data_IF_982268003656
#
_entry.id   IF_982268003656
#
_cell.length_a   1.000
_cell.length_b   1.000
_cell.length_c   1.000
_cell.angle_alpha   90.00
_cell.angle_beta   90.00
_cell.angle_gamma   90.00
#
_symmetry.space_group_name_H-M   'P 1'
#
loop_
_entity.id
_entity.type
_entity.pdbx_description
1 polymer ?
#
# COMPACT_ATOMS: atom_id res chain seq x y z
N UNK A 1 3.44 45.56 -3.44
CA UNK A 1 3.04 44.50 -4.89
C UNK A 1 3.97 43.43 -4.18
N UNK A 2 5.28 43.58 -4.20
CA UNK A 2 6.44 42.29 -3.50
C UNK A 2 5.74 41.30 -2.46
N UNK A 3 4.94 42.25 -1.47
CA UNK A 3 4.43 41.02 -0.26
C UNK A 3 3.55 40.54 -0.99
N UNK A 4 2.43 40.86 -1.69
CA UNK A 4 1.34 39.86 -2.78
C UNK A 4 2.06 39.29 -3.44
N UNK A 5 3.39 39.06 -3.70
CA UNK A 5 4.08 37.95 -4.82
C UNK A 5 4.52 36.70 -4.06
N UNK A 6 5.39 37.12 -3.19
CA UNK A 6 5.70 36.56 -2.01
C UNK A 6 4.44 35.67 -0.85
N UNK A 7 3.22 35.84 -0.99
CA UNK A 7 2.76 35.39 -0.26
C UNK A 7 2.13 34.42 -1.54
N UNK A 8 1.78 34.36 -2.86
CA UNK A 8 1.48 33.76 -3.62
C UNK A 8 2.40 32.67 -4.11
N UNK A 9 3.51 33.08 -3.61
CA UNK A 9 4.93 32.02 -4.00
C UNK A 9 4.60 30.75 -2.99
N UNK A 10 4.75 31.71 -1.60
CA UNK A 10 4.56 30.87 0.11
C UNK A 10 3.34 29.76 -0.34
N UNK A 11 2.19 30.61 -0.95
CA UNK A 11 0.68 29.72 -0.85
C UNK A 11 1.00 28.07 -2.00
N UNK A 12 1.59 28.43 -3.15
CA UNK A 12 2.00 27.97 -3.75
C UNK A 12 2.83 26.67 -3.85
N UNK A 13 3.98 26.77 -2.60
CA UNK A 13 5.26 25.80 -1.96
C UNK A 13 4.24 25.08 -1.34
N UNK A 14 3.18 26.09 -0.23
CA UNK A 14 2.62 24.76 0.55
C UNK A 14 1.49 23.63 -0.13
N UNK A 15 0.81 23.53 -1.23
CA UNK A 15 0.17 23.46 -1.84
C UNK A 15 0.68 22.29 -2.45
N UNK A 16 2.24 22.84 -3.19
CA UNK A 16 2.90 21.89 -3.63
C UNK A 16 2.99 20.38 -2.53
N UNK A 17 3.93 20.87 -1.28
CA UNK A 17 4.19 20.17 -0.69
C UNK A 17 3.19 19.34 0.13
N UNK A 18 1.72 19.39 0.18
CA UNK A 18 0.69 18.70 0.57
C UNK A 18 0.37 17.70 -0.14
N UNK A 19 1.09 17.83 -1.66
CA UNK A 19 0.50 17.00 -2.63
C UNK A 19 1.49 15.99 -2.52
N UNK A 20 3.05 16.09 -2.51
CA UNK A 20 3.88 15.50 -2.09
C UNK A 20 3.76 14.47 -1.19
N UNK A 21 3.16 15.13 -0.23
CA UNK A 21 2.43 14.27 0.95
C UNK A 21 1.83 13.33 1.04
N UNK A 22 0.67 13.65 0.39
CA UNK A 22 -0.60 12.86 -0.28
C UNK A 22 -0.11 11.73 -1.29
N UNK A 23 1.23 12.17 -2.44
CA UNK A 23 1.60 10.83 -3.09
C UNK A 23 2.33 10.09 -2.34
N UNK A 24 2.61 10.03 -1.22
CA UNK A 24 4.11 9.24 -0.25
C UNK A 24 2.79 8.80 0.97
N UNK A 25 1.53 9.04 0.98
CA UNK A 25 0.79 8.05 1.65
C UNK A 25 0.79 8.77 3.21
N UNK A 26 1.37 9.94 3.35
CA UNK A 26 1.41 10.42 5.19
C UNK A 26 0.27 11.41 5.22
N UNK A 27 -0.33 11.80 4.27
CA UNK A 27 -1.91 11.85 4.81
C UNK A 27 -2.54 10.75 4.71
N UNK A 28 -3.23 10.88 5.65
CA UNK A 28 -4.05 9.37 5.97
C UNK A 28 -5.08 9.37 4.41
N UNK A 29 -5.44 7.79 3.59
CA UNK A 29 -6.48 8.24 2.62
C UNK A 29 -7.63 7.50 3.58
N UNK A 30 -8.71 7.38 2.76
CA UNK A 30 -9.77 6.85 2.97
C UNK A 30 -9.35 5.22 2.67
N UNK A 31 -9.57 4.42 3.49
CA UNK A 31 -9.43 2.92 3.72
C UNK A 31 -10.22 2.48 4.25
N UNK A 32 -10.90 1.02 3.20
CA UNK A 32 -11.75 0.18 3.86
C UNK A 32 -11.49 -1.21 4.40
N UNK A 33 -11.96 -1.74 5.08
CA UNK A 33 -11.87 -2.95 5.89
C UNK A 33 -13.14 -3.87 5.56
N UNK A 34 -12.73 -5.17 5.67
CA UNK A 34 -13.83 -6.20 5.25
C UNK A 34 -15.10 -5.51 6.11
N UNK A 35 -15.19 -5.05 7.18
CA UNK A 35 -15.99 -4.79 8.60
C UNK A 35 -16.80 -3.64 7.58
N UNK A 36 -16.32 -2.78 6.65
CA UNK A 36 -17.29 -1.75 6.01
C UNK A 36 -18.29 -2.55 4.70
N UNK A 37 -18.05 -3.78 4.68
CA UNK A 37 -18.71 -4.39 3.44
C UNK A 37 -19.76 -5.73 4.04
N UNK A 38 -19.36 -5.74 5.56
CA UNK A 38 -19.40 -6.70 5.94
C UNK A 38 -19.63 -8.34 5.42
N UNK A 39 -17.89 -8.63 5.11
CA UNK A 39 -17.47 -9.52 4.93
C UNK A 39 -17.08 -9.88 6.17
N UNK A 40 -17.26 -11.36 6.29
CA UNK A 40 -16.59 -11.80 7.10
C UNK A 40 -14.96 -12.02 6.68
N UNK A 41 -13.83 -12.37 7.56
CA UNK A 41 -12.39 -12.92 7.24
C UNK A 41 -12.33 -13.84 7.12
N UNK A 42 -12.26 -14.72 6.39
CA UNK A 42 -12.05 -16.52 6.34
C UNK A 42 -10.76 -16.65 6.91
N UNK A 43 -10.75 -17.46 7.60
CA UNK A 43 -8.86 -18.23 8.09
C UNK A 43 -8.78 -19.71 7.99
N UNK A 44 -8.14 -19.96 7.60
CA UNK A 44 -8.00 -21.49 7.13
C UNK A 44 -7.72 -22.19 8.46
N UNK A 45 -8.62 -23.44 8.44
CA UNK A 45 -8.14 -24.21 9.69
C UNK A 45 -6.95 -25.22 9.52
N UNK A 46 -6.58 -25.02 8.65
CA UNK A 46 -5.44 -26.40 7.98
C UNK A 46 -4.04 -25.33 8.28
N UNK A 47 -2.90 -25.41 8.98
CA UNK A 47 -1.46 -25.48 9.62
C UNK A 47 -1.29 -26.47 8.67
N UNK A 48 -0.76 -26.88 7.74
CA UNK A 48 -0.25 -28.58 7.15
C UNK A 48 1.27 -28.77 7.78
N UNK A 49 1.99 -27.70 7.95
CA UNK A 49 3.67 -27.98 8.56
C UNK A 49 3.75 -27.59 9.79
N UNK A 50 2.65 -27.18 10.45
CA UNK A 50 2.68 -27.00 12.01
C UNK A 50 3.50 -25.56 12.29
N UNK A 51 3.69 -24.97 11.78
CA UNK A 51 4.54 -23.59 12.53
C UNK A 51 3.58 -22.38 12.86
N UNK A 52 2.43 -22.82 13.44
CA UNK A 52 1.29 -21.90 13.87
C UNK A 52 0.81 -21.07 12.94
N UNK A 53 0.58 -21.11 11.40
CA UNK A 53 0.34 -19.89 10.75
C UNK A 53 -0.74 -20.66 10.09
N UNK A 54 -1.93 -20.32 9.27
CA UNK A 54 -2.72 -20.76 8.45
C UNK A 54 -2.18 -21.14 6.95
N UNK A 55 -2.61 -22.17 6.13
CA UNK A 55 -1.83 -21.86 5.10
C UNK A 55 -2.54 -20.71 4.20
N UNK A 56 -3.59 -20.37 4.60
CA UNK A 56 -3.96 -19.28 3.56
C UNK A 56 -3.06 -17.86 3.73
N UNK A 57 -3.04 -17.76 5.01
CA UNK A 57 -2.29 -16.76 5.55
C UNK A 57 -0.40 -16.95 5.01
N UNK A 58 0.15 -18.06 5.61
CA UNK A 58 1.56 -18.20 5.03
C UNK A 58 1.45 -18.02 3.36
N UNK A 59 0.66 -18.08 2.69
CA UNK A 59 0.54 -18.20 0.88
C UNK A 59 0.53 -17.21 0.97
N UNK A 60 -0.03 -16.63 1.39
CA UNK A 60 -0.06 -14.77 1.10
C UNK A 60 1.06 -14.15 1.90
N UNK A 61 1.66 -13.99 3.23
CA UNK A 61 2.74 -13.48 3.39
C UNK A 61 4.02 -14.08 2.88
N UNK A 62 3.92 -14.95 2.26
CA UNK A 62 4.83 -15.62 1.24
C UNK A 62 5.16 -14.84 0.41
N UNK A 63 3.99 -14.68 -0.84
CA UNK A 63 4.11 -14.38 -1.92
C UNK A 63 4.05 -12.73 -2.04
N UNK A 64 3.81 -12.02 -0.97
CA UNK A 64 3.85 -10.40 -0.45
C UNK A 64 5.46 -10.60 -0.13
N UNK A 65 6.42 -11.39 0.57
CA UNK A 65 7.42 -11.19 1.09
C UNK A 65 8.45 -11.61 -0.22
N UNK A 66 7.88 -12.06 -1.47
CA UNK A 66 8.67 -12.52 -2.47
C UNK A 66 8.73 -11.44 -3.56
N UNK A 67 7.49 -10.57 -3.57
CA UNK A 67 7.39 -9.46 -4.18
C UNK A 67 8.21 -8.63 -3.91
N UNK A 68 8.21 -8.02 -2.25
CA UNK A 68 9.14 -6.98 -1.90
C UNK A 68 10.78 -7.51 -2.42
N UNK A 69 10.94 -8.34 -2.78
CA UNK A 69 12.48 -8.31 -3.43
C UNK A 69 12.70 -7.89 -4.47
N UNK A 70 11.54 -6.99 -5.23
CA UNK A 70 11.41 -6.81 -6.96
C UNK A 70 11.83 -7.61 -7.56
N UNK A 71 11.50 -8.52 -7.84
CA UNK A 71 11.33 -10.27 -9.07
C UNK A 71 11.48 -9.68 -10.23
N UNK A 72 12.21 -10.24 -11.03
CA UNK A 72 12.04 -9.42 -12.27
C UNK A 72 11.54 -10.67 -13.21
N UNK A 73 9.99 -10.25 -13.39
CA UNK A 73 9.49 -11.42 -14.12
C UNK A 73 10.20 -11.69 -15.57
N UNK A 74 10.68 -13.29 -15.89
CA UNK A 74 10.72 -13.60 -16.85
C UNK A 74 9.50 -14.52 -17.60
N UNK A 75 8.96 -13.80 -18.42
CA UNK A 75 8.34 -14.17 -19.36
C UNK A 75 8.25 -15.61 -19.89
N UNK A 76 8.02 -17.21 -19.79
CA UNK A 76 8.53 -17.93 -20.52
C UNK A 76 7.50 -18.07 -21.56
N UNK A 77 6.51 -16.99 -22.19
CA UNK A 77 5.77 -17.27 -23.22
C UNK A 77 6.39 -15.93 -23.71
N UNK A 78 7.15 -14.93 -23.98
CA UNK A 78 7.66 -14.35 -24.53
C UNK A 78 9.12 -14.50 -25.11
N UNK A 79 9.91 -14.95 -26.35
CA UNK A 79 10.97 -14.93 -26.49
C UNK A 79 11.35 -13.26 -27.45
#
# INVERSE_FOLDING_TARGET
>A
MKKRITLIVFSVLIIAALYVLYCFNYIPHKKYTNADFNIEAYKSNIDKDNDGIDDQTDILNNANNYIKTNPKYKSKYYN
#
